data_IF_121629801892
#
_entry.id   IF_121629801892
#
_cell.length_a   1.000
_cell.length_b   1.000
_cell.length_c   1.000
_cell.angle_alpha   90.00
_cell.angle_beta   90.00
_cell.angle_gamma   90.00
#
_symmetry.space_group_name_H-M   'P 1'
#
loop_
_entity.id
_entity.type
_entity.pdbx_description
1 polymer ?
#
# COMPACT_ATOMS: atom_id res chain seq x y z
N UNK A 1 13.55 10.72 -14.47
CA UNK A 1 14.17 9.31 -13.52
C UNK A 1 13.22 8.64 -14.06
N UNK A 2 13.79 7.10 -13.81
CA UNK A 2 13.03 5.57 -14.04
C UNK A 2 12.69 5.51 -12.14
N UNK A 3 11.56 5.18 -11.94
CA UNK A 3 11.19 4.94 -10.91
C UNK A 3 11.26 3.81 -10.64
N UNK A 4 12.51 2.78 -11.13
CA UNK A 4 12.86 1.38 -11.19
C UNK A 4 14.04 1.74 -10.96
N UNK A 5 14.22 2.56 -10.63
CA UNK A 5 15.72 2.91 -10.48
C UNK A 5 16.31 3.69 -9.26
N UNK A 6 15.19 4.89 -8.66
CA UNK A 6 14.88 5.61 -7.64
C UNK A 6 13.18 5.71 -6.78
N UNK A 7 13.44 5.28 -5.66
CA UNK A 7 12.49 4.78 -5.09
C UNK A 7 12.62 5.01 -3.58
N UNK A 8 11.74 5.22 -2.54
CA UNK A 8 11.86 5.11 -1.41
C UNK A 8 11.17 3.59 -0.98
N UNK A 9 12.13 2.66 0.21
CA UNK A 9 11.65 1.84 0.92
C UNK A 9 10.72 1.58 1.56
N UNK A 10 10.14 1.21 1.03
CA UNK A 10 8.97 0.92 2.65
C UNK A 10 8.86 -0.41 3.39
N UNK A 11 9.95 -0.58 4.66
CA UNK A 11 10.48 -1.92 5.18
C UNK A 11 9.72 -2.18 6.71
N UNK A 12 9.08 -1.20 6.78
CA UNK A 12 8.51 -1.38 8.19
C UNK A 12 7.02 -2.38 8.76
N UNK A 13 7.60 -3.48 9.40
CA UNK A 13 7.19 -4.13 9.53
C UNK A 13 5.46 -4.89 10.05
N UNK A 14 5.04 -3.55 10.12
CA UNK A 14 3.74 -3.33 10.43
C UNK A 14 2.94 -3.30 9.26
N UNK A 15 3.72 -3.14 8.34
CA UNK A 15 2.63 -2.69 6.87
C UNK A 15 2.68 -4.33 6.11
N UNK A 16 2.96 -5.40 6.94
CA UNK A 16 2.33 -6.75 6.13
C UNK A 16 0.99 -6.96 6.66
N UNK A 17 0.52 -7.71 5.49
CA UNK A 17 -1.14 -8.06 5.91
C UNK A 17 -1.35 -9.06 7.46
N UNK A 18 -0.20 -9.83 7.54
CA UNK A 18 -0.12 -10.54 9.21
C UNK A 18 0.01 -9.82 10.16
N UNK A 19 0.10 -8.12 9.80
CA UNK A 19 0.62 -7.53 11.31
C UNK A 19 -0.70 -6.99 11.48
N UNK A 20 -1.63 -7.51 12.70
CA UNK A 20 -3.11 -6.92 13.31
C UNK A 20 -2.52 -6.05 14.46
N UNK A 21 -3.19 -4.99 14.64
CA UNK A 21 -3.75 -3.79 16.07
C UNK A 21 -4.30 -4.53 16.64
N UNK A 22 -3.88 -4.61 17.50
CA UNK A 22 -4.37 -5.12 19.08
C UNK A 22 -4.88 -3.86 19.83
N UNK A 23 -6.05 -3.57 20.45
CA UNK A 23 -6.00 -2.65 21.68
C UNK A 23 -5.09 -2.32 22.30
N UNK A 24 -4.62 -3.44 22.58
CA UNK A 24 -3.21 -3.40 23.30
C UNK A 24 -1.56 -2.64 23.42
N UNK A 25 -1.90 -2.63 21.82
CA UNK A 25 -0.54 -2.72 20.78
C UNK A 25 -0.05 -1.10 20.17
N UNK A 26 -0.64 0.06 21.04
CA UNK A 26 -0.36 1.58 20.95
C UNK A 26 -1.48 1.99 19.70
N UNK A 27 -1.02 3.05 19.34
CA UNK A 27 -2.06 4.41 18.53
C UNK A 27 -1.88 3.57 17.47
N UNK A 28 -2.88 3.34 16.74
CA UNK A 28 -2.78 3.00 14.92
C UNK A 28 -2.16 4.16 14.59
N UNK A 29 -1.12 3.62 12.99
CA UNK A 29 -0.38 4.15 12.37
C UNK A 29 -1.15 5.04 11.14
N UNK A 30 -1.11 6.00 10.61
CA UNK A 30 -1.00 6.37 9.29
C UNK A 30 0.12 7.22 8.78
N UNK A 31 0.04 6.76 7.31
CA UNK A 31 0.91 7.23 6.22
C UNK A 31 0.98 8.51 5.80
N UNK A 32 0.32 9.74 6.48
CA UNK A 32 0.15 11.12 6.65
C UNK A 32 1.86 11.39 5.83
N UNK A 33 2.84 11.00 5.74
CA UNK A 33 3.95 11.63 5.15
C UNK A 33 4.46 10.74 3.33
N UNK A 34 3.59 9.80 3.17
CA UNK A 34 3.57 9.23 2.38
C UNK A 34 2.63 10.28 1.00
N UNK A 35 3.06 11.35 -0.11
CA UNK A 35 2.85 12.05 -0.42
C UNK A 35 3.02 11.93 -1.97
N UNK A 36 3.18 11.13 -2.91
CA UNK A 36 2.85 11.16 -4.43
C UNK A 36 4.61 10.95 -5.06
N UNK A 37 5.54 10.67 -3.90
CA UNK A 37 6.36 9.81 -4.77
C UNK A 37 6.45 8.66 -4.89
N UNK A 38 7.65 7.79 -5.52
CA UNK A 38 7.70 6.71 -5.52
C UNK A 38 8.28 5.70 -4.91
N UNK A 39 7.37 4.78 -4.34
CA UNK A 39 7.81 3.76 -3.34
C UNK A 39 8.22 2.63 -3.53
N UNK A 40 8.40 1.69 -2.75
CA UNK A 40 8.50 0.02 -2.70
C UNK A 40 8.46 -0.50 -1.75
N UNK A 41 7.75 -1.69 -1.72
CA UNK A 41 7.79 -2.56 -0.24
C UNK A 41 8.41 -3.27 -0.17
N UNK A 42 9.10 -3.53 0.66
CA UNK A 42 10.34 -4.56 0.77
C UNK A 42 10.37 -4.82 2.29
N UNK A 43 11.20 -6.28 2.69
CA UNK A 43 11.48 -6.73 3.52
C UNK A 43 10.26 -7.54 4.45
N UNK A 44 10.29 -7.23 5.96
CA UNK A 44 9.35 -7.72 6.28
C UNK A 44 7.94 -6.73 6.04
N UNK A 45 7.77 -5.62 5.55
CA UNK A 45 7.02 -5.31 4.96
C UNK A 45 6.15 -5.79 4.23
N UNK A 46 7.05 -7.09 3.31
CA UNK A 46 6.20 -8.08 2.40
C UNK A 46 6.70 -7.23 0.73
N UNK A 47 6.18 -7.58 -0.05
CA UNK A 47 7.26 -7.20 -1.49
C UNK A 47 6.13 -6.85 -2.72
N UNK A 48 4.96 -6.62 -2.36
CA UNK A 48 3.90 -5.82 -3.50
C UNK A 48 2.74 -5.63 -2.63
N UNK A 49 2.41 -3.92 -2.73
CA UNK A 49 0.42 -4.24 -2.28
C UNK A 49 -0.55 -5.40 -2.36
N UNK A 50 -1.06 -6.12 -1.47
CA UNK A 50 -1.96 -6.71 -1.85
C UNK A 50 -3.15 -6.59 -3.05
N UNK A 51 -3.52 -7.64 -3.61
CA UNK A 51 -4.51 -7.50 -4.77
C UNK A 51 -5.58 -8.00 -4.77
N UNK A 52 -6.18 -8.23 -2.96
CA UNK A 52 -7.43 -8.78 -2.18
C UNK A 52 -7.42 -8.27 -1.37
N UNK A 53 -8.46 -8.06 -0.83
CA UNK A 53 -9.45 -7.41 0.48
C UNK A 53 -8.85 -7.74 1.23
N UNK A 54 -8.28 -6.84 2.20
CA UNK A 54 -7.29 -6.93 3.10
C UNK A 54 -8.45 -6.43 4.80
N UNK A 55 -9.12 -7.17 5.69
CA UNK A 55 -9.54 -7.10 6.68
C UNK A 55 -9.23 -5.68 7.36
N UNK A 56 -10.24 -4.84 8.29
CA UNK A 56 -9.88 -3.91 9.36
C UNK A 56 -8.93 -4.05 10.30
N UNK A 57 -7.88 -3.31 10.72
CA UNK A 57 -6.79 -3.13 11.67
C UNK A 57 -5.99 -4.49 11.35
N UNK A 58 -5.61 -4.88 9.96
CA UNK A 58 -4.49 -5.32 9.79
C UNK A 58 -3.54 -3.55 9.30
N UNK A 59 -2.25 -4.17 8.69
CA UNK A 59 -1.08 -3.59 8.19
C UNK A 59 -1.17 -2.43 9.29
N UNK A 60 -0.79 -2.58 10.56
CA UNK A 60 -0.88 -1.80 11.37
C UNK A 60 -1.47 -0.12 11.63
N UNK A 61 -2.74 -0.39 11.13
CA UNK A 61 -4.02 0.80 11.11
C UNK A 61 -5.46 0.18 11.69
N UNK A 62 -6.42 1.27 11.15
CA UNK A 62 -7.30 0.52 11.62
C UNK A 62 -8.04 0.58 10.18
N UNK A 63 -7.74 1.37 9.10
CA UNK A 63 -8.06 1.22 7.61
C UNK A 63 -7.01 0.82 6.42
N UNK A 64 -6.41 -0.71 6.46
CA UNK A 64 -5.10 -0.87 5.47
C UNK A 64 -6.01 -0.19 4.05
N UNK A 65 -5.09 0.11 3.15
CA UNK A 65 -5.26 0.24 1.78
C UNK A 65 -4.82 -0.92 1.16
N UNK A 66 -5.13 -1.20 0.22
CA UNK A 66 -4.53 -2.55 -0.61
C UNK A 66 -5.45 -2.36 -2.37
N UNK A 67 -4.69 -2.71 -3.18
CA UNK A 67 -4.68 -2.58 -4.65
C UNK A 67 -5.91 -3.15 -4.58
N UNK A 68 -6.65 -2.35 -6.04
CA UNK A 68 -8.29 -3.01 -6.23
C UNK A 68 -7.84 -3.57 -8.22
N UNK A 69 -6.99 -4.20 -8.10
CA UNK A 69 -6.82 -4.96 -9.12
C UNK A 69 -5.40 -5.57 -9.45
N UNK A 70 -5.00 -6.21 -11.05
CA UNK A 70 -4.18 -7.01 -10.81
C UNK A 70 -2.65 -6.31 -11.00
N UNK A 71 -1.49 -6.15 -10.29
CA UNK A 71 -0.08 -5.86 -10.73
C UNK A 71 0.02 -5.90 -12.41
N UNK A 72 0.80 -4.73 -12.98
CA UNK A 72 0.34 -4.43 -14.55
C UNK A 72 2.15 -5.58 -14.74
N UNK A 73 2.00 -5.92 -16.04
CA UNK A 73 3.57 -6.34 -16.43
C UNK A 73 4.46 -5.47 -16.79
N UNK A 74 5.93 -5.95 -16.86
CA UNK A 74 6.94 -4.68 -17.40
C UNK A 74 6.31 -3.79 -18.81
N UNK A 75 5.68 -4.65 -19.82
CA UNK A 75 5.56 -3.77 -20.70
C UNK A 75 4.42 -2.73 -20.72
N UNK A 76 3.31 -2.99 -19.94
CA UNK A 76 2.47 -2.06 -19.87
C UNK A 76 2.87 -0.74 -19.43
N UNK A 77 3.86 -0.63 -19.13
CA UNK A 77 4.83 1.06 -18.30
C UNK A 77 4.04 1.19 -17.17
N UNK A 78 3.61 2.37 -16.73
CA UNK A 78 3.03 3.09 -15.83
C UNK A 78 1.68 2.99 -15.93
N UNK A 79 0.38 2.19 -14.90
CA UNK A 79 -0.82 1.99 -15.27
C UNK A 79 -1.33 2.93 -14.05
N UNK A 80 -2.38 3.42 -13.97
CA UNK A 80 -3.30 4.11 -12.50
C UNK A 80 -4.26 2.92 -12.08
N UNK A 81 -4.02 2.27 -11.02
CA UNK A 81 -5.05 1.22 -10.54
C UNK A 81 -5.92 1.97 -9.23
N UNK A 82 -7.21 1.51 -9.56
CA UNK A 82 -7.98 1.65 -8.07
C UNK A 82 -7.21 0.98 -7.26
N UNK A 83 -6.65 2.12 -5.57
CA UNK A 83 -6.81 1.58 -4.29
C UNK A 83 -8.33 1.45 -3.60
N UNK A 84 -8.65 0.60 -2.77
CA UNK A 84 -9.34 0.68 -1.92
C UNK A 84 -8.88 0.16 -0.44
N UNK A 85 -9.76 1.46 0.85
CA UNK A 85 -9.65 1.20 1.95
C UNK A 85 -10.82 0.32 2.48
N UNK A 86 -9.96 -0.46 3.45
CA UNK A 86 -11.21 -1.66 4.40
C UNK A 86 -11.71 -0.87 5.73
N UNK A 87 -12.66 -0.80 5.82
CA UNK A 87 -13.54 -0.55 7.04
C UNK A 87 -14.87 -0.33 7.69
N UNK A 88 -15.26 -0.74 8.28
CA UNK A 88 -17.03 -0.93 9.28
C UNK A 88 -17.02 -2.31 8.22
N UNK A 89 -16.65 -3.08 7.81
CA UNK A 89 -16.72 -4.49 7.22
C UNK A 89 -17.29 -4.31 5.62
N UNK A 90 -16.60 -3.08 5.35
CA UNK A 90 -16.82 -2.94 3.89
C UNK A 90 -15.23 -2.95 3.58
N UNK A 91 -15.01 -3.76 2.23
CA UNK A 91 -13.59 -4.13 1.94
C UNK A 91 -13.34 -2.84 0.80
N UNK A 92 -14.11 -2.03 0.35
CA UNK A 92 -13.52 -0.97 -0.30
C UNK A 92 -14.73 0.42 0.40
N UNK A 93 -14.54 0.94 1.55
CA UNK A 93 -14.50 1.83 2.02
C UNK A 93 -14.83 3.54 1.13
N UNK A 94 -13.44 3.23 1.32
CA UNK A 94 -12.84 4.87 0.40
C UNK A 94 -12.08 4.07 -0.93
N UNK A 95 -11.72 4.71 -1.94
CA UNK A 95 -11.23 4.98 -2.81
C UNK A 95 -10.08 5.70 -2.85
N UNK A 96 -9.02 5.16 -3.47
CA UNK A 96 -7.81 6.37 -4.31
C UNK A 96 -7.16 5.79 -5.57
N UNK A 97 -6.57 6.57 -6.14
CA UNK A 97 -5.67 5.98 -7.17
C UNK A 97 -4.21 6.09 -7.29
N UNK A 98 -3.28 4.70 -7.41
CA UNK A 98 -2.29 4.65 -6.92
C UNK A 98 -1.80 4.56 -8.60
N UNK A 99 -0.49 5.27 -8.90
CA UNK A 99 0.00 4.63 -9.96
C UNK A 99 0.99 3.90 -9.53
N UNK A 100 1.15 2.22 -11.03
CA UNK A 100 2.04 1.49 -10.26
C UNK A 100 3.19 0.78 -11.52
N UNK A 101 4.13 0.55 -11.54
CA UNK A 101 4.74 0.40 -12.55
C UNK A 101 5.87 -1.13 -12.21
N UNK A 102 5.47 -2.04 -12.78
CA UNK A 102 6.24 -3.23 -12.97
C UNK A 102 7.55 -3.14 -13.61
N UNK A 103 8.68 -3.45 -12.88
CA UNK A 103 10.01 -3.54 -13.18
C UNK A 103 10.54 -4.43 -13.52
N UNK A 104 11.55 -4.57 -14.50
CA UNK A 104 12.65 -6.16 -15.02
C UNK A 104 13.05 -6.86 -14.18
N UNK A 105 13.42 -6.36 -12.99
CA UNK A 105 13.81 -6.88 -11.76
C UNK A 105 12.94 -8.22 -10.72
N UNK A 106 11.58 -7.64 -11.47
CA UNK A 106 10.62 -8.94 -10.71
C UNK A 106 9.68 -8.04 -9.30
N UNK A 107 10.05 -6.80 -9.23
CA UNK A 107 9.09 -6.17 -8.35
C UNK A 107 8.57 -4.95 -8.91
N UNK A 108 7.33 -4.25 -7.97
CA UNK A 108 6.85 -3.30 -8.12
C UNK A 108 7.07 -1.99 -7.85
N UNK A 109 6.67 -0.65 -8.46
CA UNK A 109 6.97 0.59 -8.23
C UNK A 109 5.76 1.02 -7.57
N UNK A 110 5.22 1.96 -6.67
CA UNK A 110 3.86 2.95 -6.90
C UNK A 110 4.04 4.27 -6.10
N UNK A 111 3.37 5.29 -6.91
CA UNK A 111 3.31 6.52 -6.73
C UNK A 111 2.13 6.70 -5.91
N UNK A 112 2.63 6.77 -4.22
CA UNK A 112 0.86 6.33 -3.29
C UNK A 112 0.84 8.04 -2.95
N UNK A 113 -0.30 8.14 -3.34
CA UNK A 113 -0.84 9.49 -2.87
C UNK A 113 -1.02 9.45 -1.12
N UNK A 114 -1.05 10.93 -0.73
CA UNK A 114 -1.48 11.13 0.58
C UNK A 114 -2.64 10.61 0.86
N UNK A 115 -2.61 9.80 1.97
CA UNK A 115 -3.64 9.27 2.46
C UNK A 115 -4.71 10.87 3.18
N UNK A 116 -6.28 10.75 3.19
CA UNK A 116 -7.41 12.12 3.34
C UNK A 116 -7.13 12.04 4.70
N UNK A 117 -6.86 11.24 5.23
CA UNK A 117 -7.36 10.88 6.80
C UNK A 117 -6.72 10.20 7.68
N UNK A 118 -6.23 10.51 8.76
CA UNK A 118 -5.50 9.56 9.71
C UNK A 118 -5.74 8.33 9.92
N UNK A 119 -5.36 7.26 10.09
CA UNK A 119 -6.10 5.68 10.08
C UNK A 119 -6.19 5.02 8.71
N UNK A 120 -5.51 5.62 8.08
CA UNK A 120 -4.87 4.92 6.53
C UNK A 120 -3.47 4.85 6.50
N UNK A 121 -3.30 3.20 5.76
CA UNK A 121 -1.83 2.72 5.40
C UNK A 121 -1.60 2.13 4.51
N UNK A 122 -0.66 2.19 3.53
CA UNK A 122 -0.70 0.92 2.33
C UNK A 122 0.05 -0.37 3.32
N UNK A 123 -0.70 -1.19 2.49
CA UNK A 123 -0.47 -3.04 3.17
C UNK A 123 0.89 -3.10 1.59
N UNK A 124 1.82 -3.76 2.32
CA UNK A 124 2.19 -4.75 1.32
C UNK A 124 2.54 -6.19 1.60
#
# INVERSE_FOLDING_TARGET
LDPCSAYISLNEPWRNTDYHVNNSAGVPLCDRHVAGEWYRFTGMAGDAMPTFCIEENHCGTHAPIWLNGSHPQPRDGIVTLPACASFNNNCCHWTASVDVKACAKGYYVYRLPRPSVCFHVYCG
#
